data_IF_283293236498
#
_entry.id   IF_283293236498
#
_cell.length_a   1.000
_cell.length_b   1.000
_cell.length_c   1.000
_cell.angle_alpha   90.00
_cell.angle_beta   90.00
_cell.angle_gamma   90.00
#
_symmetry.space_group_name_H-M   'P 1'
#
loop_
_entity.id
_entity.type
_entity.pdbx_description
1 polymer ?
#
# COMPACT_ATOMS: atom_id res chain seq x y z
N UNK A 1 53.39 36.48 26.54
CA UNK A 1 52.77 35.36 27.64
C UNK A 1 51.27 35.67 27.71
N UNK A 2 50.67 34.62 27.59
CA UNK A 2 49.28 34.55 27.58
C UNK A 2 49.17 33.83 28.73
N UNK A 3 48.00 34.55 29.46
CA UNK A 3 47.61 33.61 30.86
C UNK A 3 46.95 32.48 30.60
N UNK A 4 47.02 30.93 31.62
CA UNK A 4 45.87 30.18 30.61
C UNK A 4 44.67 30.52 31.64
N UNK A 5 43.43 30.79 30.73
CA UNK A 5 42.01 30.87 31.13
C UNK A 5 42.13 29.48 31.89
N UNK A 6 41.53 29.70 33.38
CA UNK A 6 40.30 29.15 34.30
C UNK A 6 39.17 28.36 33.34
N UNK A 7 39.48 27.28 33.56
CA UNK A 7 38.09 25.99 32.91
C UNK A 7 37.81 25.99 34.48
N UNK A 8 36.23 26.49 35.00
CA UNK A 8 35.10 26.01 35.52
C UNK A 8 35.12 24.97 34.88
N UNK A 9 35.78 23.84 35.72
CA UNK A 9 35.39 22.54 36.08
C UNK A 9 33.84 22.19 36.46
N UNK A 10 32.72 21.95 35.76
CA UNK A 10 31.25 22.00 36.06
C UNK A 10 30.95 20.90 36.70
N UNK A 11 31.07 20.86 38.25
CA UNK A 11 30.98 19.23 39.07
C UNK A 11 29.92 18.96 39.05
N UNK A 12 29.84 17.67 37.94
CA UNK A 12 28.99 16.88 37.85
C UNK A 12 28.23 16.01 39.20
N UNK A 13 27.01 16.12 39.76
CA UNK A 13 26.40 15.96 40.85
C UNK A 13 27.28 14.51 40.95
N UNK A 14 28.29 14.24 41.54
CA UNK A 14 28.63 13.03 42.09
C UNK A 14 27.72 12.50 42.75
N UNK A 15 26.31 11.91 41.73
CA UNK A 15 25.76 10.90 42.70
C UNK A 15 26.48 9.55 43.21
N UNK A 16 26.06 9.67 45.12
CA UNK A 16 26.93 8.74 45.84
C UNK A 16 26.23 7.30 45.68
N UNK A 17 26.89 6.35 45.64
CA UNK A 17 26.07 5.24 45.65
C UNK A 17 25.29 4.78 46.32
N UNK A 18 25.37 5.77 47.38
CA UNK A 18 24.19 5.75 48.84
C UNK A 18 23.01 6.02 48.01
N UNK A 19 22.65 7.74 47.60
CA UNK A 19 21.97 8.29 46.30
C UNK A 19 21.33 7.51 44.98
N UNK A 20 21.94 7.04 44.59
CA UNK A 20 21.83 5.93 43.66
C UNK A 20 20.77 4.53 44.25
N UNK A 21 21.38 4.56 45.37
CA UNK A 21 20.28 3.00 46.04
C UNK A 21 19.43 3.66 46.47
N UNK A 22 19.10 4.79 47.23
CA UNK A 22 18.04 5.37 47.48
C UNK A 22 17.01 5.52 46.52
N UNK A 23 17.47 6.07 45.72
CA UNK A 23 16.76 6.71 44.25
C UNK A 23 16.48 5.26 43.97
N UNK A 24 16.60 4.09 43.72
CA UNK A 24 16.15 3.02 43.07
C UNK A 24 15.19 2.27 43.93
N UNK A 25 15.48 1.98 45.54
CA UNK A 25 15.01 1.26 46.33
C UNK A 25 13.88 1.96 47.49
N UNK A 26 14.14 3.67 47.03
CA UNK A 26 13.03 4.61 47.90
C UNK A 26 13.84 5.06 49.35
N UNK A 27 12.86 5.72 49.78
CA UNK A 27 13.47 6.00 51.36
C UNK A 27 13.25 5.26 52.45
N UNK A 28 14.00 4.94 53.02
CA UNK A 28 14.43 3.62 54.38
C UNK A 28 13.23 3.51 54.93
N UNK A 29 12.36 2.65 55.76
CA UNK A 29 11.08 2.48 56.16
C UNK A 29 11.67 1.46 57.63
N UNK A 30 10.88 2.04 58.40
CA UNK A 30 10.99 1.17 59.88
C UNK A 30 10.37 -0.65 59.54
N UNK A 31 11.26 -1.71 59.57
CA UNK A 31 10.73 -2.69 59.79
C UNK A 31 10.67 -3.09 58.35
N UNK A 32 11.44 -2.48 57.25
CA UNK A 32 11.67 -2.85 56.15
C UNK A 32 13.61 -3.20 55.92
N UNK A 33 13.85 -4.31 56.25
CA UNK A 33 15.35 -4.52 55.51
C UNK A 33 15.62 -4.49 54.06
N UNK A 34 16.44 -3.73 53.71
CA UNK A 34 16.86 -3.82 52.36
C UNK A 34 18.43 -3.90 51.66
N UNK A 35 18.46 -5.68 51.53
CA UNK A 35 19.92 -5.86 51.52
C UNK A 35 20.38 -5.39 50.25
N UNK A 36 21.23 -4.79 50.68
CA UNK A 36 22.62 -3.84 49.67
C UNK A 36 23.64 -5.07 49.72
N UNK A 37 24.07 -5.79 48.38
CA UNK A 37 24.92 -7.20 48.40
C UNK A 37 24.96 -8.05 47.31
N UNK A 38 26.06 -8.47 46.82
CA UNK A 38 26.50 -9.28 45.99
C UNK A 38 25.63 -10.80 46.00
N UNK A 39 24.60 -11.16 46.29
CA UNK A 39 23.51 -11.94 47.08
C UNK A 39 22.82 -12.17 45.87
N UNK A 40 22.82 -13.46 45.34
CA UNK A 40 22.34 -13.66 44.35
C UNK A 40 20.83 -13.06 44.40
N UNK A 41 20.46 -12.66 43.18
CA UNK A 41 19.85 -11.73 42.70
C UNK A 41 18.42 -12.54 42.15
N UNK A 42 16.74 -11.84 42.20
CA UNK A 42 16.26 -12.61 41.22
C UNK A 42 16.24 -12.71 39.73
N UNK A 43 17.57 -11.60 39.61
CA UNK A 43 17.86 -11.41 38.05
C UNK A 43 18.81 -13.05 37.97
N UNK A 44 19.66 -13.37 38.67
CA UNK A 44 20.06 -14.51 38.86
C UNK A 44 19.23 -15.78 38.45
N UNK A 45 18.44 -15.85 39.47
CA UNK A 45 17.45 -17.13 39.53
C UNK A 45 16.55 -17.43 37.94
N UNK A 46 16.01 -16.01 37.84
CA UNK A 46 14.84 -16.10 36.72
C UNK A 46 15.08 -14.87 35.59
N UNK A 47 16.70 -14.82 35.56
CA UNK A 47 17.35 -13.78 34.21
C UNK A 47 17.13 -13.02 34.11
N UNK A 48 17.76 -11.90 33.22
CA UNK A 48 17.16 -10.54 33.05
C UNK A 48 16.36 -10.46 32.00
N UNK A 49 14.97 -10.23 32.66
CA UNK A 49 13.53 -10.27 31.76
C UNK A 49 14.30 -8.72 30.89
N UNK A 50 15.27 -8.61 29.92
CA UNK A 50 15.24 -7.26 29.33
C UNK A 50 14.16 -8.28 28.07
N UNK A 51 13.09 -7.55 28.02
CA UNK A 51 12.14 -7.45 26.54
C UNK A 51 13.10 -7.53 25.61
N UNK A 52 14.15 -8.12 25.43
CA UNK A 52 14.49 -7.96 23.39
C UNK A 52 13.17 -7.83 22.58
N UNK A 53 13.16 -7.55 21.71
CA UNK A 53 11.98 -7.57 20.73
C UNK A 53 11.97 -9.46 20.62
N UNK A 54 10.77 -9.32 21.26
CA UNK A 54 9.82 -10.81 21.16
C UNK A 54 9.92 -11.40 19.66
N UNK A 55 10.41 -12.43 19.33
CA UNK A 55 9.94 -13.30 18.15
C UNK A 55 8.91 -13.27 17.40
N UNK A 56 7.58 -12.48 18.41
CA UNK A 56 6.26 -12.22 18.01
C UNK A 56 6.11 -10.93 17.11
N UNK A 57 6.91 -10.11 17.90
CA UNK A 57 7.33 -8.47 17.06
C UNK A 57 7.77 -8.22 15.79
N UNK A 58 8.34 -9.96 15.78
CA UNK A 58 9.32 -9.86 13.92
C UNK A 58 8.33 -10.23 13.19
N UNK A 59 7.85 -11.61 13.33
CA UNK A 59 6.48 -12.20 13.17
C UNK A 59 5.77 -11.04 12.67
N UNK A 60 5.35 -10.01 13.74
CA UNK A 60 4.06 -9.48 13.35
C UNK A 60 4.04 -8.51 12.62
N UNK A 61 5.62 -7.58 11.86
CA UNK A 61 6.06 -6.74 11.20
C UNK A 61 6.49 -7.93 9.73
N UNK A 62 7.05 -9.09 10.32
CA UNK A 62 6.84 -9.73 8.34
C UNK A 62 5.41 -9.76 7.65
N UNK A 63 4.68 -10.22 8.71
CA UNK A 63 3.07 -10.56 8.35
C UNK A 63 2.49 -8.75 7.71
N UNK A 64 3.01 -7.82 8.24
CA UNK A 64 2.16 -6.50 8.18
C UNK A 64 2.70 -6.25 6.48
N UNK A 65 3.52 -6.35 6.50
CA UNK A 65 4.90 -6.03 5.15
C UNK A 65 4.44 -6.74 4.07
N UNK A 66 4.15 -8.50 4.43
CA UNK A 66 3.15 -9.29 3.05
C UNK A 66 2.17 -8.76 2.81
N UNK A 67 0.92 -8.42 3.90
CA UNK A 67 -0.35 -7.83 3.62
C UNK A 67 -0.34 -6.41 2.70
N UNK A 68 0.57 -5.67 3.00
CA UNK A 68 0.63 -4.49 2.28
C UNK A 68 1.34 -4.74 0.72
N UNK A 69 2.21 -5.41 1.13
CA UNK A 69 2.58 -6.33 -0.45
C UNK A 69 1.58 -7.01 -1.51
N UNK A 70 0.55 -7.82 -0.84
CA UNK A 70 -0.84 -8.33 -1.29
C UNK A 70 -1.71 -6.84 -1.36
N UNK A 71 -1.60 -6.32 -0.95
CA UNK A 71 -3.06 -4.72 -1.33
C UNK A 71 -2.32 -4.03 -2.33
N UNK A 72 -0.82 -3.36 -2.46
CA UNK A 72 -0.46 -3.10 -3.76
C UNK A 72 -0.52 -3.81 -4.82
N UNK A 73 -0.69 -5.34 -4.87
CA UNK A 73 -1.20 -5.87 -6.17
C UNK A 73 -2.22 -5.91 -6.48
N UNK A 74 -3.09 -6.34 -5.49
CA UNK A 74 -5.03 -5.99 -6.10
C UNK A 74 -4.97 -4.81 -6.47
N UNK A 75 -4.20 -3.37 -6.18
CA UNK A 75 -4.82 -2.70 -6.77
C UNK A 75 -4.14 -1.90 -7.66
N UNK A 76 -2.28 -2.49 -8.42
CA UNK A 76 -2.43 -2.76 -9.36
C UNK A 76 -2.95 -3.43 -10.18
N UNK A 77 -3.85 -4.44 -10.18
CA UNK A 77 -4.48 -5.26 -10.71
C UNK A 77 -5.91 -4.70 -10.91
N UNK A 78 -6.60 -4.11 -9.97
CA UNK A 78 -7.56 -2.92 -10.25
C UNK A 78 -7.63 -2.02 -10.98
N UNK A 79 -6.63 -1.32 -11.33
CA UNK A 79 -6.17 -0.16 -12.07
C UNK A 79 -5.52 -0.76 -13.68
N UNK A 80 -5.48 -2.19 -13.60
CA UNK A 80 -5.11 -2.48 -15.06
C UNK A 80 -6.90 -3.15 -15.49
N UNK A 81 -7.32 -3.49 -14.42
CA UNK A 81 -8.84 -3.91 -15.44
C UNK A 81 -9.54 -2.34 -15.77
N UNK A 82 -9.48 -1.33 -14.75
CA UNK A 82 -10.07 -0.07 -15.21
C UNK A 82 -9.13 0.11 -16.63
N UNK A 83 -8.35 0.43 -16.61
CA UNK A 83 -7.97 0.71 -17.94
C UNK A 83 -8.11 -0.46 -19.19
N UNK A 84 -8.28 -1.81 -18.61
CA UNK A 84 -8.99 -2.58 -20.11
C UNK A 84 -10.28 -2.21 -20.20
N UNK A 85 -11.14 -2.05 -19.21
CA UNK A 85 -12.48 -1.53 -19.15
C UNK A 85 -12.50 -0.49 -19.99
N UNK A 86 -11.61 0.36 -20.19
CA UNK A 86 -11.42 1.40 -20.82
C UNK A 86 -11.32 1.49 -22.38
N UNK A 87 -10.56 0.40 -22.86
CA UNK A 87 -10.09 0.32 -23.77
C UNK A 87 -11.18 -0.72 -24.84
N UNK A 88 -11.98 -1.19 -23.65
CA UNK A 88 -13.59 -2.00 -24.40
C UNK A 88 -14.23 -1.10 -24.77
N UNK A 89 -14.12 -0.56 -23.63
CA UNK A 89 -15.45 1.07 -24.07
C UNK A 89 -15.16 2.11 -25.26
N UNK A 90 -14.14 2.41 -25.70
CA UNK A 90 -13.39 2.64 -26.94
C UNK A 90 -13.87 1.83 -27.93
N UNK A 91 -13.38 0.62 -27.67
CA UNK A 91 -13.72 -0.51 -29.44
C UNK A 91 -15.12 -0.72 -29.54
N UNK A 92 -15.95 -0.61 -28.61
CA UNK A 92 -17.35 -0.71 -28.68
C UNK A 92 -18.02 0.24 -29.11
N UNK A 93 -17.31 1.96 -28.96
CA UNK A 93 -17.71 3.05 -29.58
C UNK A 93 -17.49 3.30 -31.06
N UNK A 94 -15.78 2.59 -31.77
CA UNK A 94 -15.85 2.51 -33.05
C UNK A 94 -16.72 1.51 -33.47
N UNK A 95 -16.54 0.45 -32.83
CA UNK A 95 -17.74 -0.76 -33.65
C UNK A 95 -19.29 -0.13 -33.58
N UNK A 96 -19.92 0.08 -33.28
CA UNK A 96 -21.06 0.86 -32.93
C UNK A 96 -20.82 2.11 -34.57
N UNK A 97 -19.97 2.75 -34.88
CA UNK A 97 -19.67 3.64 -35.98
C UNK A 97 -19.29 3.06 -37.16
N UNK A 98 -18.86 1.53 -36.75
CA UNK A 98 -19.07 0.94 -38.26
C UNK A 98 -20.28 0.15 -38.20
N UNK A 99 -20.82 -0.42 -37.99
CA UNK A 99 -22.25 -0.51 -37.77
C UNK A 99 -23.19 0.95 -38.45
N UNK A 100 -23.07 2.10 -38.15
CA UNK A 100 -23.99 2.77 -38.61
C UNK A 100 -23.25 3.53 -40.07
N UNK A 101 -22.55 3.36 -39.80
CA UNK A 101 -21.73 3.06 -41.65
C UNK A 101 -21.86 2.08 -42.52
N UNK A 102 -22.15 1.00 -42.16
CA UNK A 102 -22.34 -0.36 -42.63
C UNK A 102 -24.13 0.02 -43.01
N UNK A 103 -25.13 0.50 -42.45
CA UNK A 103 -26.04 0.54 -42.55
C UNK A 103 -26.67 1.77 -43.55
N UNK A 104 -25.74 2.93 -43.77
CA UNK A 104 -25.63 3.98 -44.41
C UNK A 104 -25.22 3.48 -45.57
N UNK A 105 -24.20 2.76 -45.69
CA UNK A 105 -23.63 2.33 -47.31
C UNK A 105 -24.93 1.15 -47.59
N UNK A 106 -25.73 0.03 -47.28
CA UNK A 106 -26.80 -0.71 -47.05
C UNK A 106 -27.97 0.78 -47.96
N UNK A 107 -27.99 1.62 -47.31
CA UNK A 107 -28.92 2.37 -48.21
C UNK A 107 -28.30 3.25 -49.22
N UNK A 108 -27.59 3.90 -49.62
CA UNK A 108 -26.92 4.26 -50.98
C UNK A 108 -26.97 2.88 -51.40
N UNK A 109 -26.58 2.16 -51.44
CA UNK A 109 -26.57 0.74 -52.43
C UNK A 109 -28.43 0.93 -52.91
N UNK A 110 -29.18 -0.13 -51.85
CA UNK A 110 -30.62 0.51 -51.83
C UNK A 110 -31.30 2.01 -52.86
N UNK A 111 -30.38 2.83 -52.69
CA UNK A 111 -31.15 4.23 -53.13
C UNK A 111 -30.11 3.88 -55.03
N UNK A 112 -29.22 3.43 -54.91
CA UNK A 112 -28.80 2.89 -56.68
C UNK A 112 -29.22 2.34 -57.26
N UNK A 113 -30.18 1.42 -56.84
CA UNK A 113 -30.55 0.19 -57.58
C UNK A 113 -31.65 0.39 -57.91
N UNK A 114 -32.46 1.58 -57.40
CA UNK A 114 -34.11 2.36 -57.86
C UNK A 114 -33.83 2.72 -58.93
N UNK A 115 -32.84 3.27 -60.09
CA UNK A 115 -32.70 3.74 -61.30
C UNK A 115 -32.35 2.84 -61.87
N UNK A 116 -32.23 1.65 -61.93
CA UNK A 116 -32.44 0.64 -62.96
C UNK A 116 -33.93 1.37 -64.05
N UNK A 117 -33.53 1.37 -65.22
CA UNK A 117 -34.72 1.71 -66.45
C UNK A 117 -35.50 0.59 -66.68
N UNK A 118 -36.69 0.75 -65.98
CA UNK A 118 -37.81 -0.82 -66.33
C UNK A 118 -37.42 -1.30 -67.68
N UNK A 119 -37.30 -2.64 -67.84
CA UNK A 119 -37.14 -3.47 -69.02
C UNK A 119 -38.30 -3.35 -70.09
N UNK A 120 -38.80 -2.38 -70.46
CA UNK A 120 -39.87 -2.02 -71.59
C UNK A 120 -40.02 -3.99 -72.29
N UNK A 121 -41.09 -4.14 -72.09
CA UNK A 121 -41.57 -5.61 -72.35
C UNK A 121 -42.04 -5.68 -74.18
N UNK A 122 -41.21 -6.74 -74.83
CA UNK A 122 -41.28 -6.75 -76.33
C UNK A 122 -42.82 -6.48 -76.85
N UNK A 123 -42.75 -5.93 -77.69
CA UNK A 123 -43.89 -5.78 -78.20
C UNK A 123 -44.62 -7.03 -79.12
N UNK A 124 -46.40 -7.42 -78.44
CA UNK A 124 -46.25 -8.45 -78.89
C UNK A 124 -46.92 -8.47 -80.77
N UNK A 125 -46.86 -9.58 -81.41
CA UNK A 125 -46.97 -9.52 -82.68
C UNK A 125 -48.63 -9.22 -82.85
N UNK A 126 -49.05 -8.29 -83.61
CA UNK A 126 -50.55 -8.81 -84.07
C UNK A 126 -50.72 -10.28 -84.16
N UNK A 127 -52.43 -10.58 -84.11
CA UNK A 127 -53.04 -11.73 -84.15
C UNK A 127 -52.84 -11.65 -85.99
N UNK A 128 -52.77 -13.25 -86.68
CA UNK A 128 -52.91 -13.27 -87.99
C UNK A 128 -54.47 -13.82 -88.07
#
# INVERSE_FOLDING_TARGET
MLAPSDVDVESQPTMTPEDAFISVMGKDRPGRVRCAGSGETLRTWYGSTSAGPSAYSERERQMQEQLKVQEDRLKEQADKMNQMQEQISQLQSVASKVDEMSVLLSQIQASQTRTQPVPVPPPVPPPV
#
